data_IF_922827400766
#
_entry.id   IF_922827400766
#
_cell.length_a   1.000
_cell.length_b   1.000
_cell.length_c   1.000
_cell.angle_alpha   90.00
_cell.angle_beta   90.00
_cell.angle_gamma   90.00
#
_symmetry.space_group_name_H-M   'P 1'
#
loop_
_entity.id
_entity.type
_entity.pdbx_description
1 polymer ?
2 water ?
#
# COMPACT_ATOMS: atom_id res chain seq x y z
N UNK A 1 1.46 -23.46 -6.94
CA UNK A 1 2.89 -23.80 -6.73
C UNK A 1 3.55 -22.76 -5.84
N UNK A 2 4.87 -22.73 -5.85
CA UNK A 2 5.60 -21.76 -5.05
C UNK A 2 5.29 -20.37 -5.60
N UNK A 3 5.48 -19.36 -4.76
CA UNK A 3 5.22 -17.98 -5.15
C UNK A 3 6.08 -17.68 -6.37
N UNK A 4 7.37 -17.96 -6.23
CA UNK A 4 8.35 -17.73 -7.28
C UNK A 4 8.07 -18.60 -8.50
N UNK A 5 7.62 -19.83 -8.28
CA UNK A 5 7.30 -20.70 -9.41
C UNK A 5 6.14 -20.07 -10.17
N UNK A 6 5.17 -19.54 -9.43
CA UNK A 6 3.97 -18.91 -10.02
C UNK A 6 4.37 -17.76 -10.94
N UNK A 7 5.45 -17.08 -10.59
CA UNK A 7 5.92 -15.96 -11.38
C UNK A 7 6.73 -16.42 -12.59
N UNK A 8 7.67 -17.33 -12.36
CA UNK A 8 8.48 -17.82 -13.48
C UNK A 8 7.60 -18.48 -14.53
N UNK A 9 6.45 -19.01 -14.09
CA UNK A 9 5.52 -19.66 -15.00
C UNK A 9 5.15 -18.70 -16.13
N UNK A 10 4.98 -17.42 -15.79
CA UNK A 10 4.63 -16.42 -16.79
C UNK A 10 5.79 -16.04 -17.69
N UNK A 11 7.01 -16.27 -17.20
CA UNK A 11 8.20 -15.97 -17.99
C UNK A 11 8.28 -16.97 -19.13
N UNK A 12 7.67 -18.13 -18.92
CA UNK A 12 7.64 -19.20 -19.91
C UNK A 12 6.38 -19.06 -20.79
N UNK A 13 5.24 -18.86 -20.14
CA UNK A 13 3.97 -18.73 -20.83
C UNK A 13 3.82 -17.44 -21.65
N UNK A 14 4.13 -16.30 -21.04
CA UNK A 14 4.04 -15.03 -21.74
C UNK A 14 5.35 -14.27 -21.51
N UNK A 15 6.44 -14.72 -22.14
CA UNK A 15 7.76 -14.09 -22.00
C UNK A 15 7.86 -12.66 -22.50
N UNK A 16 7.16 -12.34 -23.58
CA UNK A 16 7.23 -10.99 -24.13
C UNK A 16 6.23 -9.99 -23.58
N UNK A 17 5.37 -10.43 -22.67
CA UNK A 17 4.39 -9.54 -22.05
C UNK A 17 5.12 -8.66 -21.00
N UNK A 18 4.74 -7.39 -20.92
CA UNK A 18 5.38 -6.47 -19.97
C UNK A 18 5.04 -6.77 -18.52
N UNK A 19 6.05 -7.04 -17.72
CA UNK A 19 5.83 -7.32 -16.31
C UNK A 19 5.74 -6.01 -15.53
N UNK A 20 6.51 -5.03 -15.95
CA UNK A 20 6.57 -3.73 -15.28
C UNK A 20 6.93 -2.63 -16.27
N UNK A 21 6.31 -1.47 -16.13
CA UNK A 21 6.63 -0.32 -16.97
C UNK A 21 6.54 0.99 -16.19
N UNK A 22 7.59 1.80 -16.32
CA UNK A 22 7.65 3.11 -15.69
C UNK A 22 8.05 4.08 -16.81
N UNK A 23 7.14 4.97 -17.17
CA UNK A 23 7.39 5.91 -18.26
C UNK A 23 7.89 5.14 -19.48
N UNK A 24 9.08 5.44 -19.97
CA UNK A 24 9.59 4.74 -21.15
C UNK A 24 10.31 3.41 -20.88
N UNK A 25 10.69 3.20 -19.63
CA UNK A 25 11.39 2.00 -19.23
C UNK A 25 10.44 0.82 -18.96
N UNK A 26 10.64 -0.29 -19.68
CA UNK A 26 9.79 -1.48 -19.52
C UNK A 26 10.62 -2.76 -19.45
N UNK A 27 10.07 -3.76 -18.78
CA UNK A 27 10.75 -5.05 -18.65
C UNK A 27 9.69 -6.13 -18.80
N UNK A 28 9.94 -7.10 -19.68
CA UNK A 28 8.99 -8.19 -19.92
C UNK A 28 9.22 -9.25 -18.86
N UNK A 29 8.34 -10.25 -18.79
CA UNK A 29 8.52 -11.32 -17.82
C UNK A 29 9.84 -12.06 -18.12
N UNK A 30 10.24 -12.12 -19.39
CA UNK A 30 11.50 -12.83 -19.71
C UNK A 30 12.70 -12.06 -19.19
N UNK A 31 12.70 -10.74 -19.38
CA UNK A 31 13.79 -9.92 -18.91
C UNK A 31 13.86 -9.95 -17.38
N UNK A 32 12.71 -9.92 -16.73
CA UNK A 32 12.64 -9.95 -15.27
C UNK A 32 13.30 -11.21 -14.75
N UNK A 33 12.94 -12.34 -15.37
CA UNK A 33 13.48 -13.63 -14.94
C UNK A 33 14.99 -13.71 -15.14
N UNK A 34 15.47 -13.30 -16.32
CA UNK A 34 16.90 -13.34 -16.65
C UNK A 34 17.75 -12.49 -15.75
N UNK A 35 17.38 -11.21 -15.61
CA UNK A 35 18.14 -10.29 -14.80
C UNK A 35 18.10 -10.61 -13.31
N UNK A 36 16.93 -11.01 -12.81
CA UNK A 36 16.83 -11.36 -11.39
C UNK A 36 17.63 -12.65 -11.14
N UNK A 37 17.66 -13.52 -12.15
CA UNK A 37 18.39 -14.78 -12.03
C UNK A 37 19.88 -14.44 -11.99
N UNK A 38 20.27 -13.50 -12.86
CA UNK A 38 21.65 -13.04 -12.94
C UNK A 38 22.11 -12.42 -11.62
N UNK A 39 21.27 -11.53 -11.08
CA UNK A 39 21.57 -10.86 -9.82
C UNK A 39 21.72 -11.88 -8.71
N UNK A 40 20.76 -12.81 -8.63
CA UNK A 40 20.75 -13.80 -7.57
C UNK A 40 21.99 -14.69 -7.62
N UNK A 41 22.38 -15.08 -8.82
CA UNK A 41 23.55 -15.91 -9.01
C UNK A 41 24.77 -15.12 -8.47
N UNK A 42 24.87 -13.85 -8.85
CA UNK A 42 25.94 -12.99 -8.38
C UNK A 42 25.94 -12.88 -6.83
N UNK A 43 24.77 -12.58 -6.25
CA UNK A 43 24.67 -12.45 -4.80
C UNK A 43 25.19 -13.70 -4.10
N UNK A 44 24.83 -14.85 -4.63
CA UNK A 44 25.25 -16.12 -4.04
C UNK A 44 26.78 -16.31 -4.11
N UNK A 45 27.37 -15.85 -5.20
CA UNK A 45 28.80 -15.96 -5.42
C UNK A 45 29.57 -14.99 -4.52
N UNK A 46 28.99 -13.83 -4.28
CA UNK A 46 29.62 -12.82 -3.43
C UNK A 46 29.43 -13.08 -1.94
N UNK A 47 28.28 -13.62 -1.58
CA UNK A 47 27.92 -13.88 -0.19
C UNK A 47 27.49 -15.35 -0.05
N UNK A 48 28.47 -16.26 0.08
CA UNK A 48 28.23 -17.70 0.20
C UNK A 48 27.37 -18.20 1.35
N UNK A 49 27.45 -17.56 2.51
CA UNK A 49 26.65 -18.02 3.65
C UNK A 49 25.86 -16.91 4.32
N UNK A 50 26.25 -15.66 4.05
CA UNK A 50 25.55 -14.54 4.63
C UNK A 50 24.13 -14.51 4.04
N UNK A 51 23.16 -14.20 4.89
CA UNK A 51 21.75 -14.12 4.50
C UNK A 51 21.10 -12.90 5.16
N UNK A 52 21.88 -11.85 5.29
CA UNK A 52 21.41 -10.62 5.88
C UNK A 52 20.49 -9.97 4.89
N UNK A 53 19.59 -9.14 5.39
CA UNK A 53 18.69 -8.49 4.43
C UNK A 53 19.51 -7.58 3.52
N UNK A 54 18.96 -7.26 2.35
CA UNK A 54 19.65 -6.41 1.39
C UNK A 54 18.77 -5.20 1.09
N UNK A 55 19.34 -4.00 1.17
CA UNK A 55 18.57 -2.78 0.92
C UNK A 55 18.47 -2.55 -0.59
N UNK A 56 17.26 -2.20 -1.07
CA UNK A 56 17.04 -1.91 -2.50
C UNK A 56 16.49 -0.49 -2.47
N UNK A 57 17.33 0.43 -2.95
CA UNK A 57 17.06 1.84 -2.93
C UNK A 57 16.71 2.43 -4.30
N UNK A 58 15.68 3.27 -4.31
CA UNK A 58 15.24 3.90 -5.53
C UNK A 58 13.81 4.41 -5.41
N UNK A 59 13.15 4.57 -6.55
CA UNK A 59 11.76 5.01 -6.53
C UNK A 59 10.90 4.07 -7.40
N UNK A 60 10.71 4.40 -8.68
CA UNK A 60 9.90 3.54 -9.54
C UNK A 60 10.60 2.84 -10.70
N UNK A 61 11.94 2.79 -10.67
CA UNK A 61 12.65 2.10 -11.76
C UNK A 61 12.37 0.59 -11.76
N UNK A 62 12.23 -0.01 -12.96
CA UNK A 62 11.98 -1.45 -13.11
C UNK A 62 13.01 -2.26 -12.31
N UNK A 63 14.24 -1.75 -12.21
CA UNK A 63 15.28 -2.45 -11.46
C UNK A 63 14.85 -2.67 -9.99
N UNK A 64 13.87 -1.91 -9.50
CA UNK A 64 13.42 -2.12 -8.13
C UNK A 64 12.87 -3.56 -7.99
N UNK A 65 11.97 -3.92 -8.90
CA UNK A 65 11.35 -5.24 -8.91
C UNK A 65 12.37 -6.34 -9.20
N UNK A 66 13.24 -6.10 -10.18
CA UNK A 66 14.29 -7.05 -10.53
C UNK A 66 15.14 -7.38 -9.30
N UNK A 67 15.53 -6.33 -8.57
CA UNK A 67 16.36 -6.50 -7.40
C UNK A 67 15.62 -7.24 -6.30
N UNK A 68 14.34 -6.91 -6.10
CA UNK A 68 13.51 -7.58 -5.12
C UNK A 68 13.61 -9.08 -5.36
N UNK A 69 13.36 -9.49 -6.60
CA UNK A 69 13.40 -10.90 -6.96
C UNK A 69 14.77 -11.55 -6.86
N UNK A 70 15.82 -10.80 -7.20
CA UNK A 70 17.15 -11.35 -7.13
C UNK A 70 17.54 -11.66 -5.70
N UNK A 71 17.19 -10.75 -4.81
CA UNK A 71 17.48 -10.91 -3.40
C UNK A 71 16.81 -12.15 -2.84
N UNK A 72 15.51 -12.29 -3.05
CA UNK A 72 14.83 -13.45 -2.49
C UNK A 72 15.24 -14.75 -3.15
N UNK A 73 15.56 -14.71 -4.43
CA UNK A 73 16.00 -15.92 -5.14
C UNK A 73 17.35 -16.40 -4.61
N UNK A 74 18.11 -15.49 -4.02
CA UNK A 74 19.41 -15.82 -3.45
C UNK A 74 19.28 -16.11 -1.95
N UNK A 75 18.06 -16.10 -1.42
CA UNK A 75 17.85 -16.38 0.00
C UNK A 75 17.89 -15.18 0.95
N UNK A 76 17.93 -13.98 0.39
CA UNK A 76 17.99 -12.76 1.19
C UNK A 76 16.72 -11.93 1.06
N UNK A 77 16.27 -11.42 2.20
CA UNK A 77 15.10 -10.58 2.24
C UNK A 77 15.54 -9.21 1.76
N UNK A 78 14.67 -8.53 1.02
CA UNK A 78 15.03 -7.19 0.59
C UNK A 78 14.34 -6.20 1.51
N UNK A 79 14.92 -5.01 1.62
CA UNK A 79 14.39 -3.93 2.43
C UNK A 79 14.18 -2.80 1.44
N UNK A 80 12.93 -2.54 1.00
CA UNK A 80 12.77 -1.44 0.05
C UNK A 80 12.96 -0.08 0.70
N UNK A 81 13.65 0.82 0.00
CA UNK A 81 13.89 2.16 0.52
C UNK A 81 13.62 3.18 -0.59
N UNK A 82 12.50 3.90 -0.49
CA UNK A 82 12.14 4.89 -1.52
C UNK A 82 12.99 6.14 -1.38
N UNK A 83 13.17 6.87 -2.47
CA UNK A 83 13.97 8.10 -2.44
C UNK A 83 13.42 9.15 -1.47
N UNK A 84 12.13 9.12 -1.19
CA UNK A 84 11.58 10.12 -0.28
C UNK A 84 11.90 9.85 1.18
N UNK A 85 12.49 8.70 1.48
CA UNK A 85 12.82 8.43 2.87
C UNK A 85 13.97 9.32 3.31
N UNK A 86 13.81 10.03 4.45
CA UNK A 86 14.82 10.94 5.00
C UNK A 86 16.18 10.25 5.16
N UNK A 87 17.23 10.92 4.70
CA UNK A 87 18.58 10.39 4.78
C UNK A 87 18.97 9.79 6.12
N UNK A 88 18.67 10.47 7.22
CA UNK A 88 19.05 9.95 8.52
C UNK A 88 18.29 8.67 8.82
N UNK A 89 17.09 8.53 8.27
CA UNK A 89 16.29 7.34 8.48
C UNK A 89 16.90 6.20 7.66
N UNK A 90 17.33 6.53 6.44
CA UNK A 90 17.96 5.53 5.58
C UNK A 90 19.21 5.03 6.30
N UNK A 91 19.96 5.95 6.87
CA UNK A 91 21.17 5.60 7.57
C UNK A 91 20.87 4.73 8.79
N UNK A 92 19.82 5.07 9.52
CA UNK A 92 19.46 4.29 10.69
C UNK A 92 19.12 2.85 10.31
N UNK A 93 18.60 2.68 9.10
CA UNK A 93 18.26 1.35 8.60
C UNK A 93 19.56 0.62 8.29
N UNK A 94 20.50 1.35 7.70
CA UNK A 94 21.80 0.78 7.35
C UNK A 94 22.51 0.17 8.56
N UNK A 95 22.28 0.76 9.74
CA UNK A 95 22.91 0.29 10.96
C UNK A 95 22.03 -0.70 11.74
N UNK A 96 20.74 -0.41 11.78
CA UNK A 96 19.77 -1.23 12.50
C UNK A 96 19.55 -2.63 11.90
N UNK A 97 19.19 -2.66 10.62
CA UNK A 97 18.87 -3.89 9.91
C UNK A 97 19.90 -4.99 9.89
N UNK A 98 21.16 -4.63 9.82
CA UNK A 98 22.19 -5.65 9.75
C UNK A 98 22.49 -5.93 8.29
N UNK A 99 21.96 -5.10 7.41
CA UNK A 99 22.21 -5.27 5.98
C UNK A 99 23.70 -4.97 5.79
N UNK A 100 24.30 -5.56 4.77
CA UNK A 100 25.72 -5.34 4.46
C UNK A 100 25.80 -4.81 3.04
N UNK A 101 24.66 -4.81 2.36
CA UNK A 101 24.63 -4.42 0.96
C UNK A 101 23.43 -3.58 0.56
N UNK A 102 23.66 -2.70 -0.41
CA UNK A 102 22.57 -1.86 -0.91
C UNK A 102 22.68 -1.86 -2.43
N UNK A 103 21.55 -2.13 -3.08
CA UNK A 103 21.48 -2.18 -4.54
C UNK A 103 20.70 -0.95 -4.97
N UNK A 104 21.26 -0.17 -5.89
CA UNK A 104 20.59 1.05 -6.28
C UNK A 104 20.01 1.10 -7.69
N UNK A 105 18.75 1.49 -7.76
CA UNK A 105 18.00 1.64 -8.99
C UNK A 105 18.09 3.10 -9.43
N UNK A 106 19.25 3.71 -9.16
CA UNK A 106 19.49 5.12 -9.51
C UNK A 106 20.76 5.56 -8.79
N UNK A 107 20.98 6.87 -8.69
CA UNK A 107 22.17 7.41 -8.02
C UNK A 107 21.94 7.60 -6.52
N UNK A 108 22.62 6.79 -5.70
CA UNK A 108 22.47 6.88 -4.25
C UNK A 108 22.93 8.24 -3.72
N UNK A 109 21.96 9.01 -3.21
CA UNK A 109 22.22 10.35 -2.68
C UNK A 109 22.68 10.35 -1.22
N UNK A 110 21.97 9.64 -0.35
CA UNK A 110 22.35 9.59 1.05
C UNK A 110 23.80 9.11 1.14
N UNK A 111 24.69 10.07 1.35
CA UNK A 111 26.11 9.79 1.43
C UNK A 111 26.51 9.00 2.68
N UNK A 112 27.74 8.49 2.67
CA UNK A 112 28.31 7.71 3.77
C UNK A 112 27.35 6.81 4.55
N UNK A 113 27.08 5.63 3.99
CA UNK A 113 26.21 4.64 4.64
C UNK A 113 27.14 3.48 4.97
N UNK A 114 27.05 2.94 6.18
CA UNK A 114 27.91 1.81 6.59
C UNK A 114 27.52 0.50 5.89
N UNK A 115 27.47 0.52 4.56
CA UNK A 115 27.05 -0.66 3.82
C UNK A 115 27.69 -0.67 2.43
N UNK A 116 27.87 -1.85 1.84
CA UNK A 116 28.48 -1.91 0.51
C UNK A 116 27.46 -1.48 -0.52
N UNK A 117 27.74 -0.37 -1.19
CA UNK A 117 26.84 0.19 -2.19
C UNK A 117 27.14 -0.27 -3.61
N UNK A 118 26.13 -0.85 -4.27
CA UNK A 118 26.25 -1.32 -5.64
C UNK A 118 25.37 -0.39 -6.47
N UNK A 119 26.00 0.61 -7.08
CA UNK A 119 25.30 1.60 -7.86
C UNK A 119 24.70 1.11 -9.17
N UNK A 120 24.04 2.02 -9.86
CA UNK A 120 23.38 1.70 -11.12
C UNK A 120 24.27 1.04 -12.16
N UNK A 121 25.42 1.63 -12.47
CA UNK A 121 26.30 1.01 -13.47
C UNK A 121 26.92 -0.28 -12.94
N UNK A 122 27.19 -0.32 -11.65
CA UNK A 122 27.75 -1.52 -11.08
C UNK A 122 26.68 -2.59 -11.19
N UNK A 123 25.43 -2.16 -11.10
CA UNK A 123 24.32 -3.09 -11.20
C UNK A 123 24.23 -3.65 -12.62
N UNK A 124 24.41 -2.80 -13.64
CA UNK A 124 24.35 -3.27 -15.02
C UNK A 124 25.45 -4.29 -15.32
N UNK A 125 26.64 -4.06 -14.76
CA UNK A 125 27.77 -4.96 -14.96
C UNK A 125 27.43 -6.36 -14.44
N UNK A 126 26.68 -6.46 -13.35
CA UNK A 126 26.38 -7.80 -12.87
C UNK A 126 25.30 -8.48 -13.74
N UNK A 127 24.32 -7.73 -14.25
CA UNK A 127 23.28 -8.33 -15.10
C UNK A 127 24.00 -8.85 -16.35
N UNK A 128 25.06 -8.17 -16.75
CA UNK A 128 25.83 -8.61 -17.92
C UNK A 128 26.73 -9.79 -17.59
N UNK A 129 27.54 -9.64 -16.55
CA UNK A 129 28.47 -10.69 -16.15
C UNK A 129 27.80 -12.02 -15.83
N UNK A 130 26.58 -11.98 -15.33
CA UNK A 130 25.90 -13.23 -14.96
C UNK A 130 24.71 -13.54 -15.86
N UNK A 131 24.67 -12.89 -17.01
CA UNK A 131 23.60 -13.10 -17.96
C UNK A 131 23.57 -14.57 -18.32
N UNK A 132 22.38 -15.17 -18.31
CA UNK A 132 22.26 -16.58 -18.63
C UNK A 132 22.44 -17.52 -17.44
N UNK A 133 23.03 -17.05 -16.35
CA UNK A 133 23.20 -17.89 -15.17
C UNK A 133 21.92 -17.92 -14.37
N UNK A 134 21.66 -19.03 -13.71
CA UNK A 134 20.45 -19.16 -12.90
C UNK A 134 20.91 -19.51 -11.49
N UNK A 135 20.15 -19.07 -10.48
CA UNK A 135 20.51 -19.36 -9.08
C UNK A 135 20.16 -20.78 -8.64
N UNK A 136 20.83 -21.25 -7.60
CA UNK A 136 20.56 -22.57 -7.07
C UNK A 136 19.17 -22.55 -6.44
N UNK A 137 18.22 -23.31 -6.99
CA UNK A 137 16.83 -23.41 -6.53
C UNK A 137 16.65 -23.53 -5.02
N UNK A 138 17.65 -24.09 -4.35
CA UNK A 138 17.58 -24.28 -2.91
C UNK A 138 17.88 -23.02 -2.11
N UNK A 139 18.39 -21.99 -2.77
CA UNK A 139 18.71 -20.74 -2.08
C UNK A 139 17.49 -19.84 -1.87
N UNK A 140 16.44 -20.05 -2.67
CA UNK A 140 15.23 -19.23 -2.58
C UNK A 140 14.64 -19.20 -1.17
N UNK A 141 14.22 -18.02 -0.71
CA UNK A 141 13.63 -17.90 0.63
C UNK A 141 12.39 -18.77 0.66
N UNK A 142 12.10 -19.37 1.81
CA UNK A 142 10.94 -20.23 1.95
C UNK A 142 10.46 -20.29 3.40
N UNK A 143 9.33 -20.97 3.60
CA UNK A 143 8.79 -21.12 4.93
C UNK A 143 8.72 -19.83 5.72
N UNK A 144 9.27 -19.85 6.94
CA UNK A 144 9.23 -18.69 7.81
C UNK A 144 10.46 -17.80 7.69
N UNK A 145 11.16 -17.92 6.56
CA UNK A 145 12.32 -17.09 6.30
C UNK A 145 11.82 -15.74 5.78
N UNK A 146 12.52 -14.68 6.18
CA UNK A 146 12.13 -13.35 5.77
C UNK A 146 12.17 -13.18 4.26
N UNK A 147 11.15 -12.52 3.73
CA UNK A 147 11.05 -12.25 2.30
C UNK A 147 11.29 -10.75 2.11
N UNK A 148 10.68 -9.94 2.97
CA UNK A 148 10.91 -8.51 2.93
C UNK A 148 10.76 -7.94 4.32
N UNK A 149 11.45 -6.83 4.54
CA UNK A 149 11.40 -6.11 5.78
C UNK A 149 11.05 -4.69 5.40
N UNK A 150 9.93 -4.20 5.88
CA UNK A 150 9.51 -2.84 5.58
C UNK A 150 9.43 -2.10 6.92
N UNK A 151 10.07 -0.94 6.98
CA UNK A 151 10.10 -0.16 8.20
C UNK A 151 8.86 0.64 8.48
N UNK A 152 8.49 0.68 9.75
CA UNK A 152 7.32 1.41 10.21
C UNK A 152 7.66 2.24 11.44
N UNK A 160 11.22 0.89 13.13
CA UNK A 160 10.99 -0.54 13.35
C UNK A 160 10.84 -1.31 12.04
N UNK A 161 11.67 -2.33 11.86
CA UNK A 161 11.62 -3.12 10.64
C UNK A 161 10.71 -4.31 10.81
N UNK A 162 9.63 -4.34 10.04
CA UNK A 162 8.66 -5.43 10.11
C UNK A 162 9.09 -6.57 9.21
N UNK A 163 9.29 -7.74 9.81
CA UNK A 163 9.70 -8.93 9.10
C UNK A 163 8.53 -9.70 8.50
N UNK A 164 8.42 -9.69 7.17
CA UNK A 164 7.35 -10.41 6.51
C UNK A 164 7.96 -11.62 5.84
N UNK A 165 7.53 -12.80 6.26
CA UNK A 165 8.06 -14.04 5.73
C UNK A 165 7.45 -14.48 4.42
N UNK A 166 8.04 -15.54 3.86
CA UNK A 166 7.54 -16.13 2.64
C UNK A 166 6.13 -16.66 2.90
N UNK A 167 5.91 -17.31 4.04
CA UNK A 167 4.58 -17.83 4.36
C UNK A 167 3.56 -16.68 4.58
N UNK A 168 4.01 -15.56 5.13
CA UNK A 168 3.13 -14.42 5.35
C UNK A 168 2.68 -13.87 3.99
N UNK A 169 3.64 -13.68 3.10
CA UNK A 169 3.34 -13.13 1.76
C UNK A 169 2.43 -14.04 0.94
N UNK A 170 2.73 -15.33 0.96
CA UNK A 170 1.91 -16.31 0.26
C UNK A 170 0.47 -16.27 0.78
N UNK A 171 0.30 -16.25 2.11
CA UNK A 171 -1.03 -16.22 2.72
C UNK A 171 -1.80 -14.98 2.26
N UNK A 172 -1.10 -13.85 2.17
CA UNK A 172 -1.74 -12.63 1.72
C UNK A 172 -1.99 -12.64 0.22
N UNK A 173 -1.00 -13.07 -0.55
CA UNK A 173 -1.13 -13.06 -2.00
C UNK A 173 -2.22 -13.95 -2.56
N UNK A 174 -2.38 -15.15 -1.99
CA UNK A 174 -3.42 -16.05 -2.48
C UNK A 174 -4.81 -15.51 -2.16
N UNK A 175 -4.97 -14.94 -0.96
CA UNK A 175 -6.25 -14.37 -0.54
C UNK A 175 -6.66 -13.23 -1.48
N UNK A 176 -5.72 -12.33 -1.75
CA UNK A 176 -5.98 -11.20 -2.62
C UNK A 176 -6.40 -11.61 -4.03
N UNK A 177 -5.61 -12.47 -4.67
CA UNK A 177 -5.91 -12.90 -6.02
C UNK A 177 -7.25 -13.61 -6.06
N UNK A 178 -7.51 -14.48 -5.09
CA UNK A 178 -8.77 -15.22 -5.07
C UNK A 178 -9.98 -14.36 -4.67
N UNK A 179 -9.93 -13.76 -3.50
CA UNK A 179 -11.09 -12.99 -3.08
C UNK A 179 -11.34 -11.71 -3.87
N UNK A 180 -10.29 -11.11 -4.43
CA UNK A 180 -10.51 -9.88 -5.17
C UNK A 180 -10.80 -10.18 -6.61
N UNK A 181 -10.93 -11.46 -6.93
CA UNK A 181 -11.27 -11.87 -8.30
C UNK A 181 -10.37 -11.27 -9.38
N UNK A 182 -9.07 -11.36 -9.18
CA UNK A 182 -8.15 -10.82 -10.17
C UNK A 182 -8.05 -11.87 -11.26
N UNK A 183 -8.00 -11.44 -12.52
CA UNK A 183 -7.93 -12.40 -13.62
C UNK A 183 -6.48 -12.83 -13.87
N UNK A 184 -6.01 -12.58 -15.08
CA UNK A 184 -4.66 -12.89 -15.49
C UNK A 184 -4.43 -11.89 -16.62
N UNK A 185 -3.20 -11.42 -16.77
CA UNK A 185 -2.91 -10.48 -17.83
C UNK A 185 -3.46 -9.07 -17.72
N UNK A 186 -3.86 -8.68 -16.52
CA UNK A 186 -4.41 -7.33 -16.31
C UNK A 186 -3.34 -6.32 -15.98
N UNK A 187 -3.59 -5.07 -16.34
CA UNK A 187 -2.68 -3.98 -16.03
C UNK A 187 -3.04 -3.48 -14.62
N UNK A 188 -2.06 -3.53 -13.71
CA UNK A 188 -2.19 -3.12 -12.30
C UNK A 188 -1.50 -1.79 -12.03
N UNK A 189 -2.23 -0.82 -11.49
CA UNK A 189 -1.59 0.44 -11.16
C UNK A 189 -0.66 0.29 -9.97
N UNK A 190 0.46 1.01 -9.97
CA UNK A 190 1.28 1.05 -8.76
C UNK A 190 1.52 2.50 -8.42
N UNK A 191 0.92 2.93 -7.32
CA UNK A 191 1.04 4.31 -6.85
C UNK A 191 1.91 4.35 -5.62
N UNK A 192 1.66 3.43 -4.69
CA UNK A 192 2.44 3.43 -3.46
C UNK A 192 3.92 3.19 -3.66
N UNK A 193 4.77 4.00 -3.00
CA UNK A 193 6.21 3.79 -3.12
C UNK A 193 6.44 2.38 -2.53
N UNK A 194 7.54 1.72 -2.87
CA UNK A 194 7.76 0.36 -2.40
C UNK A 194 8.10 0.22 -0.94
N UNK A 195 8.36 1.37 -0.34
CA UNK A 195 8.68 1.50 1.06
C UNK A 195 7.34 1.54 1.85
N UNK A 196 6.23 1.44 1.12
CA UNK A 196 4.88 1.46 1.71
C UNK A 196 4.28 0.11 1.30
N UNK A 197 3.96 -0.75 2.27
CA UNK A 197 3.44 -2.07 1.89
C UNK A 197 2.15 -2.13 1.09
N UNK A 198 1.43 -1.03 0.96
CA UNK A 198 0.23 -1.08 0.12
C UNK A 198 0.69 -1.57 -1.25
N UNK A 199 1.89 -1.16 -1.67
CA UNK A 199 2.43 -1.55 -2.98
C UNK A 199 2.40 -3.08 -3.18
N UNK A 200 2.53 -3.81 -2.09
CA UNK A 200 2.52 -5.26 -2.17
C UNK A 200 1.21 -5.83 -2.69
N UNK A 201 0.10 -5.10 -2.47
CA UNK A 201 -1.23 -5.53 -2.89
C UNK A 201 -1.32 -5.54 -4.41
N UNK A 202 -0.43 -4.79 -5.06
CA UNK A 202 -0.46 -4.84 -6.51
C UNK A 202 0.74 -5.62 -7.06
N UNK A 203 1.94 -5.40 -6.52
CA UNK A 203 3.13 -6.09 -7.02
C UNK A 203 3.01 -7.60 -7.17
N UNK A 204 2.75 -8.30 -6.07
CA UNK A 204 2.69 -9.75 -6.13
C UNK A 204 1.45 -10.36 -6.79
N UNK A 205 0.26 -9.81 -6.55
CA UNK A 205 -0.90 -10.40 -7.21
C UNK A 205 -0.73 -10.20 -8.73
N UNK A 206 -0.05 -9.13 -9.12
CA UNK A 206 0.18 -8.90 -10.57
C UNK A 206 1.22 -9.91 -11.09
N UNK A 207 2.31 -10.07 -10.37
CA UNK A 207 3.34 -10.99 -10.84
C UNK A 207 2.88 -12.45 -10.86
N UNK A 208 2.04 -12.86 -9.92
CA UNK A 208 1.62 -14.26 -9.96
C UNK A 208 0.49 -14.51 -10.95
N UNK A 209 -0.09 -13.43 -11.48
CA UNK A 209 -1.18 -13.54 -12.45
C UNK A 209 -0.75 -13.05 -13.85
N UNK A 210 0.55 -12.82 -14.02
CA UNK A 210 1.07 -12.36 -15.30
C UNK A 210 0.57 -11.01 -15.73
N UNK A 211 0.22 -10.16 -14.76
CA UNK A 211 -0.27 -8.84 -15.13
C UNK A 211 0.85 -7.91 -15.56
N UNK A 212 0.51 -6.62 -15.68
CA UNK A 212 1.46 -5.58 -16.07
C UNK A 212 1.36 -4.47 -15.03
N UNK A 213 2.47 -4.18 -14.38
CA UNK A 213 2.50 -3.15 -13.38
C UNK A 213 2.83 -1.85 -14.08
N UNK A 214 1.92 -0.90 -13.93
CA UNK A 214 2.02 0.43 -14.52
C UNK A 214 2.32 1.36 -13.37
N UNK A 215 3.57 1.75 -13.26
CA UNK A 215 3.97 2.59 -12.15
C UNK A 215 3.87 4.07 -12.45
N UNK A 216 3.36 4.81 -11.47
CA UNK A 216 3.26 6.25 -11.60
C UNK A 216 4.31 6.76 -10.60
N UNK A 217 4.84 7.96 -10.80
CA UNK A 217 5.85 8.43 -9.86
C UNK A 217 5.55 9.79 -9.25
N UNK A 218 6.39 10.16 -8.29
CA UNK A 218 6.27 11.43 -7.58
C UNK A 218 6.15 12.62 -8.55
N UNK A 219 7.06 12.72 -9.51
CA UNK A 219 7.04 13.85 -10.43
C UNK A 219 5.75 13.96 -11.20
N UNK A 220 5.18 12.82 -11.55
CA UNK A 220 3.92 12.73 -12.29
C UNK A 220 2.78 13.28 -11.43
N UNK A 221 2.69 12.78 -10.21
CA UNK A 221 1.64 13.16 -9.30
C UNK A 221 1.62 14.65 -9.01
N UNK A 222 2.81 15.26 -9.03
CA UNK A 222 2.97 16.67 -8.77
C UNK A 222 2.51 17.51 -9.97
N UNK A 223 2.30 16.85 -11.11
CA UNK A 223 1.87 17.54 -12.32
C UNK A 223 0.65 16.81 -12.91
N UNK A 224 -0.56 17.19 -12.46
CA UNK A 224 -1.77 16.54 -12.95
C UNK A 224 -1.86 16.29 -14.46
N UNK A 225 -1.35 17.19 -15.29
CA UNK A 225 -1.41 16.97 -16.72
C UNK A 225 -0.60 15.74 -17.10
N UNK A 226 0.54 15.56 -16.45
CA UNK A 226 1.39 14.41 -16.72
C UNK A 226 0.73 13.16 -16.19
N UNK A 227 0.22 13.23 -14.97
CA UNK A 227 -0.43 12.08 -14.34
C UNK A 227 -1.55 11.56 -15.24
N UNK A 228 -2.45 12.45 -15.64
CA UNK A 228 -3.58 11.99 -16.45
C UNK A 228 -3.19 11.51 -17.83
N UNK A 229 -2.13 12.08 -18.37
CA UNK A 229 -1.62 11.66 -19.66
C UNK A 229 -1.19 10.18 -19.52
N UNK A 230 -0.53 9.87 -18.41
CA UNK A 230 -0.06 8.51 -18.17
C UNK A 230 -1.24 7.54 -17.98
N UNK A 231 -2.17 7.95 -17.12
CA UNK A 231 -3.35 7.14 -16.83
C UNK A 231 -4.12 6.85 -18.10
N UNK A 232 -4.29 7.89 -18.92
CA UNK A 232 -5.00 7.76 -20.19
C UNK A 232 -4.43 6.69 -21.06
N UNK A 233 -3.11 6.55 -21.05
CA UNK A 233 -2.45 5.53 -21.88
C UNK A 233 -2.27 4.21 -21.15
N UNK A 234 -2.51 4.19 -19.85
CA UNK A 234 -2.28 2.96 -19.06
C UNK A 234 -3.18 1.77 -19.34
N UNK A 235 -4.46 2.06 -19.50
CA UNK A 235 -5.49 1.04 -19.70
C UNK A 235 -5.51 0.15 -18.45
N UNK A 236 -5.24 0.78 -17.32
CA UNK A 236 -5.24 0.12 -16.04
C UNK A 236 -6.60 -0.56 -15.85
N UNK A 237 -6.56 -1.76 -15.26
CA UNK A 237 -7.75 -2.58 -15.02
C UNK A 237 -7.94 -2.86 -13.52
N UNK A 238 -6.84 -2.86 -12.78
CA UNK A 238 -6.88 -3.08 -11.33
C UNK A 238 -6.15 -1.89 -10.71
N UNK A 239 -6.91 -1.05 -10.00
CA UNK A 239 -6.41 0.17 -9.37
C UNK A 239 -6.18 -0.03 -7.88
N UNK A 240 -4.92 0.01 -7.44
CA UNK A 240 -4.59 -0.12 -6.02
C UNK A 240 -3.97 1.19 -5.54
N UNK A 241 -4.62 1.87 -4.61
CA UNK A 241 -4.09 3.12 -4.08
C UNK A 241 -4.71 3.47 -2.73
N UNK A 242 -4.26 4.57 -2.14
CA UNK A 242 -4.83 5.02 -0.87
C UNK A 242 -6.12 5.79 -1.22
N UNK A 243 -7.07 5.87 -0.29
CA UNK A 243 -8.31 6.59 -0.54
C UNK A 243 -7.99 8.03 -1.02
N UNK A 244 -7.03 8.66 -0.34
CA UNK A 244 -6.66 10.04 -0.68
C UNK A 244 -6.22 10.21 -2.12
N UNK A 245 -5.42 9.27 -2.64
CA UNK A 245 -4.96 9.40 -4.01
C UNK A 245 -6.13 9.32 -4.99
N UNK A 246 -7.07 8.43 -4.71
CA UNK A 246 -8.24 8.29 -5.59
C UNK A 246 -9.10 9.58 -5.47
N UNK A 247 -9.21 10.10 -4.25
CA UNK A 247 -10.00 11.31 -4.03
C UNK A 247 -9.38 12.45 -4.82
N UNK A 248 -8.05 12.54 -4.81
CA UNK A 248 -7.36 13.59 -5.56
C UNK A 248 -7.67 13.41 -7.06
N UNK A 249 -7.65 12.17 -7.55
CA UNK A 249 -7.92 11.92 -8.96
C UNK A 249 -9.38 12.27 -9.32
N UNK A 250 -10.29 12.04 -8.39
CA UNK A 250 -11.69 12.35 -8.62
C UNK A 250 -11.93 13.86 -8.76
N UNK A 251 -11.00 14.68 -8.28
CA UNK A 251 -11.16 16.13 -8.41
C UNK A 251 -11.14 16.45 -9.91
N UNK A 252 -10.44 15.62 -10.67
CA UNK A 252 -10.36 15.78 -12.12
C UNK A 252 -11.72 15.31 -12.67
N UNK A 253 -12.39 16.18 -13.41
CA UNK A 253 -13.69 15.85 -13.97
C UNK A 253 -13.63 14.73 -15.02
N UNK A 254 -12.50 14.61 -15.69
CA UNK A 254 -12.36 13.60 -16.73
C UNK A 254 -11.88 12.23 -16.23
N UNK A 255 -11.74 12.08 -14.91
CA UNK A 255 -11.29 10.82 -14.30
C UNK A 255 -12.53 9.98 -14.13
N UNK A 256 -12.77 9.10 -15.09
CA UNK A 256 -13.95 8.25 -15.08
C UNK A 256 -13.71 7.17 -16.12
N UNK A 257 -14.76 6.39 -16.38
CA UNK A 257 -14.71 5.29 -17.32
C UNK A 257 -14.09 5.66 -18.68
N UNK A 258 -14.51 6.79 -19.25
CA UNK A 258 -13.98 7.18 -20.55
C UNK A 258 -12.45 7.30 -20.56
N UNK A 259 -11.86 7.65 -19.41
CA UNK A 259 -10.40 7.76 -19.32
C UNK A 259 -9.77 6.38 -19.17
N UNK A 260 -10.37 5.54 -18.31
CA UNK A 260 -9.90 4.17 -18.06
C UNK A 260 -11.06 3.22 -18.39
N UNK A 261 -11.39 3.07 -19.68
CA UNK A 261 -12.49 2.20 -20.11
C UNK A 261 -12.49 0.76 -19.63
N UNK A 262 -11.31 0.22 -19.31
CA UNK A 262 -11.25 -1.16 -18.87
C UNK A 262 -11.05 -1.39 -17.37
N UNK A 263 -11.26 -0.36 -16.56
CA UNK A 263 -11.11 -0.50 -15.11
C UNK A 263 -12.12 -1.53 -14.63
N UNK A 264 -11.66 -2.45 -13.78
CA UNK A 264 -12.53 -3.50 -13.29
C UNK A 264 -12.54 -3.64 -11.77
N UNK A 265 -11.39 -3.39 -11.14
CA UNK A 265 -11.23 -3.55 -9.70
C UNK A 265 -10.44 -2.45 -9.00
N UNK A 266 -11.10 -1.72 -8.10
CA UNK A 266 -10.46 -0.69 -7.28
C UNK A 266 -10.16 -1.43 -5.97
N UNK A 267 -8.93 -1.35 -5.49
CA UNK A 267 -8.54 -1.98 -4.21
C UNK A 267 -7.99 -0.88 -3.31
N UNK A 268 -8.60 -0.67 -2.15
CA UNK A 268 -8.18 0.37 -1.21
C UNK A 268 -7.72 -0.15 0.14
N UNK A 269 -6.70 0.52 0.68
CA UNK A 269 -6.18 0.19 2.01
C UNK A 269 -5.30 1.38 2.43
N UNK A 270 -4.86 1.36 3.68
CA UNK A 270 -4.01 2.44 4.15
C UNK A 270 -4.63 3.47 5.07
N UNK A 271 -5.89 3.83 4.82
CA UNK A 271 -6.60 4.82 5.62
C UNK A 271 -8.10 4.67 5.39
N UNK A 272 -8.89 5.62 5.89
CA UNK A 272 -10.35 5.57 5.72
C UNK A 272 -10.78 5.86 4.29
N UNK A 273 -11.73 5.06 3.80
CA UNK A 273 -12.27 5.26 2.46
C UNK A 273 -13.61 5.95 2.66
N UNK A 274 -13.71 7.24 2.34
CA UNK A 274 -14.98 7.97 2.51
C UNK A 274 -16.13 7.40 1.71
N UNK A 275 -17.31 7.41 2.33
CA UNK A 275 -18.52 6.89 1.70
C UNK A 275 -18.75 7.63 0.38
N UNK A 276 -18.61 8.94 0.40
CA UNK A 276 -18.81 9.78 -0.79
C UNK A 276 -17.81 9.47 -1.89
N UNK A 277 -16.57 9.19 -1.50
CA UNK A 277 -15.54 8.91 -2.48
C UNK A 277 -15.91 7.62 -3.20
N UNK A 278 -16.26 6.61 -2.43
CA UNK A 278 -16.67 5.34 -2.99
C UNK A 278 -17.90 5.51 -3.87
N UNK A 279 -18.83 6.35 -3.43
CA UNK A 279 -20.06 6.55 -4.22
C UNK A 279 -19.72 7.21 -5.55
N UNK A 280 -18.81 8.18 -5.51
CA UNK A 280 -18.43 8.88 -6.73
C UNK A 280 -17.70 7.96 -7.70
N UNK A 281 -16.84 7.08 -7.17
CA UNK A 281 -16.13 6.12 -8.01
C UNK A 281 -17.12 5.23 -8.71
N UNK A 282 -18.11 4.76 -7.94
CA UNK A 282 -19.14 3.90 -8.49
C UNK A 282 -19.90 4.59 -9.60
N UNK A 283 -20.16 5.89 -9.45
CA UNK A 283 -20.90 6.62 -10.47
C UNK A 283 -20.08 6.79 -11.73
N UNK A 284 -18.78 7.01 -11.56
CA UNK A 284 -17.92 7.22 -12.70
C UNK A 284 -17.40 5.96 -13.36
N UNK A 285 -17.34 4.87 -12.59
CA UNK A 285 -16.83 3.59 -13.14
C UNK A 285 -17.87 2.51 -12.84
N UNK A 286 -19.05 2.62 -13.48
CA UNK A 286 -20.15 1.67 -13.30
C UNK A 286 -19.78 0.21 -13.53
N UNK A 287 -18.70 -0.06 -14.25
CA UNK A 287 -18.33 -1.45 -14.50
C UNK A 287 -17.36 -2.04 -13.48
N UNK A 288 -16.88 -1.20 -12.56
CA UNK A 288 -15.90 -1.64 -11.59
C UNK A 288 -16.45 -2.08 -10.26
N UNK A 289 -15.66 -2.89 -9.58
CA UNK A 289 -15.99 -3.38 -8.26
C UNK A 289 -15.02 -2.68 -7.31
N UNK A 290 -15.53 -2.18 -6.19
CA UNK A 290 -14.71 -1.49 -5.23
C UNK A 290 -14.53 -2.37 -4.00
N UNK A 291 -13.27 -2.61 -3.61
CA UNK A 291 -12.95 -3.42 -2.44
C UNK A 291 -12.28 -2.50 -1.41
N UNK A 292 -12.77 -2.53 -0.17
CA UNK A 292 -12.15 -1.74 0.88
C UNK A 292 -11.48 -2.80 1.74
N UNK A 293 -10.29 -2.48 2.26
CA UNK A 293 -9.55 -3.44 3.07
C UNK A 293 -8.86 -2.81 4.26
N UNK A 294 -8.42 -3.63 5.20
CA UNK A 294 -7.73 -3.10 6.38
C UNK A 294 -6.67 -4.04 6.93
N UNK A 295 -5.62 -3.45 7.45
CA UNK A 295 -4.57 -4.23 8.05
C UNK A 295 -3.34 -3.42 8.33
N UNK A 296 -2.59 -3.79 9.37
CA UNK A 296 -1.36 -3.10 9.75
C UNK A 296 -0.23 -3.77 8.96
N UNK A 297 0.88 -3.06 8.81
CA UNK A 297 2.04 -3.55 8.11
C UNK A 297 2.49 -4.84 8.78
N UNK A 298 2.32 -4.91 10.08
CA UNK A 298 2.71 -6.09 10.85
C UNK A 298 1.84 -7.33 10.62
N UNK A 299 0.83 -7.21 9.74
CA UNK A 299 -0.05 -8.35 9.44
C UNK A 299 -0.09 -8.57 7.94
N UNK A 300 1.03 -8.26 7.29
CA UNK A 300 1.19 -8.42 5.85
C UNK A 300 0.13 -7.72 5.01
N UNK A 301 0.25 -6.40 4.92
CA UNK A 301 -0.63 -5.56 4.11
C UNK A 301 -2.10 -5.38 4.54
N UNK A 302 -2.88 -6.46 4.50
CA UNK A 302 -4.30 -6.39 4.86
C UNK A 302 -4.83 -7.77 5.28
N UNK A 303 -5.81 -7.80 6.17
CA UNK A 303 -6.42 -9.05 6.58
C UNK A 303 -7.94 -9.04 6.43
N UNK A 304 -8.55 -7.87 6.29
CA UNK A 304 -10.00 -7.89 6.09
C UNK A 304 -10.33 -7.27 4.74
N UNK A 305 -11.52 -7.59 4.22
CA UNK A 305 -11.92 -7.04 2.95
C UNK A 305 -13.43 -7.10 2.78
N UNK A 306 -13.97 -6.21 1.96
CA UNK A 306 -15.40 -6.16 1.66
C UNK A 306 -15.68 -5.41 0.36
N UNK A 307 -16.55 -6.00 -0.44
CA UNK A 307 -16.97 -5.41 -1.72
C UNK A 307 -17.95 -4.29 -1.40
N UNK A 308 -17.55 -3.04 -1.64
CA UNK A 308 -18.38 -1.88 -1.38
C UNK A 308 -19.44 -1.66 -2.48
N UNK A 309 -20.65 -2.12 -2.17
CA UNK A 309 -21.82 -2.07 -3.07
C UNK A 309 -22.75 -0.92 -2.69
N UNK A 310 -23.75 -0.67 -3.54
CA UNK A 310 -24.72 0.39 -3.26
C UNK A 310 -25.32 0.11 -1.90
N UNK A 311 -25.60 -1.17 -1.65
CA UNK A 311 -26.18 -1.59 -0.39
C UNK A 311 -25.31 -1.11 0.77
N UNK A 312 -24.04 -1.46 0.74
CA UNK A 312 -23.13 -1.06 1.79
C UNK A 312 -23.10 0.46 1.95
N UNK A 313 -23.09 1.20 0.84
CA UNK A 313 -23.03 2.66 0.91
C UNK A 313 -24.27 3.22 1.60
N UNK A 314 -25.38 2.54 1.37
CA UNK A 314 -26.64 2.97 1.91
C UNK A 314 -26.86 2.62 3.37
N UNK A 315 -26.44 1.45 3.82
CA UNK A 315 -26.72 1.19 5.21
C UNK A 315 -25.65 1.64 6.18
N UNK A 316 -24.54 2.16 5.68
CA UNK A 316 -23.49 2.63 6.56
C UNK A 316 -23.11 4.06 6.22
N UNK A 317 -22.57 4.78 7.20
CA UNK A 317 -22.11 6.15 6.97
C UNK A 317 -20.60 5.96 6.75
N UNK A 318 -19.89 5.72 7.84
CA UNK A 318 -18.46 5.43 7.76
C UNK A 318 -18.45 4.01 7.20
N UNK A 319 -17.69 3.78 6.15
CA UNK A 319 -17.63 2.45 5.55
C UNK A 319 -16.93 1.41 6.44
N UNK A 320 -17.44 0.18 6.46
CA UNK A 320 -16.84 -0.89 7.25
C UNK A 320 -15.54 -1.27 6.53
N UNK A 321 -14.63 -1.95 7.19
CA UNK A 321 -13.38 -2.35 6.54
C UNK A 321 -13.34 -3.82 6.14
N UNK A 322 -14.43 -4.54 6.41
CA UNK A 322 -14.50 -5.92 5.94
C UNK A 322 -14.47 -7.13 6.86
N UNK A 323 -14.52 -8.28 6.20
CA UNK A 323 -14.48 -9.58 6.86
C UNK A 323 -13.05 -10.09 6.86
N UNK A 324 -12.63 -10.67 7.97
CA UNK A 324 -11.27 -11.19 8.09
C UNK A 324 -11.04 -12.45 7.26
N UNK A 325 -9.88 -12.54 6.60
CA UNK A 325 -9.56 -13.73 5.81
C UNK A 325 -9.63 -14.88 6.81
N UNK A 326 -10.26 -15.98 6.40
CA UNK A 326 -10.49 -17.16 7.23
C UNK A 326 -9.32 -17.93 7.83
N UNK A 327 -8.12 -17.81 7.30
CA UNK A 327 -7.01 -18.53 7.92
C UNK A 327 -6.50 -17.67 9.09
N UNK A 328 -7.14 -16.52 9.28
CA UNK A 328 -6.79 -15.59 10.35
C UNK A 328 -8.02 -15.25 11.16
N UNK A 329 -7.83 -14.54 12.26
CA UNK A 329 -8.97 -14.12 13.05
C UNK A 329 -8.71 -12.82 13.76
N UNK A 330 -9.79 -12.09 13.99
CA UNK A 330 -9.76 -10.80 14.65
C UNK A 330 -10.39 -10.93 16.00
N UNK A 331 -9.85 -10.22 16.96
CA UNK A 331 -10.39 -10.22 18.32
C UNK A 331 -10.49 -8.76 18.76
N UNK A 332 -11.64 -8.35 19.25
CA UNK A 332 -11.78 -6.98 19.72
C UNK A 332 -11.61 -7.09 21.23
N UNK A 333 -10.50 -6.53 21.74
CA UNK A 333 -10.19 -6.59 23.16
C UNK A 333 -10.45 -5.33 23.98
N UNK A 334 -11.28 -5.48 25.01
CA UNK A 334 -11.61 -4.37 25.90
C UNK A 334 -10.34 -4.16 26.73
N UNK A 335 -10.27 -3.10 27.51
CA UNK A 335 -9.08 -2.95 28.33
C UNK A 335 -9.09 -4.16 29.26
N UNK A 336 -8.13 -5.04 29.04
CA UNK A 336 -7.97 -6.31 29.77
C UNK A 336 -8.08 -7.41 28.72
N UNK A 337 -7.39 -8.52 28.92
CA UNK A 337 -7.43 -9.62 27.98
C UNK A 337 -8.82 -10.19 27.78
N UNK A 338 -9.82 -9.37 28.10
CA UNK A 338 -11.21 -9.74 27.95
C UNK A 338 -11.70 -9.33 26.55
N UNK A 339 -12.35 -10.27 25.85
CA UNK A 339 -12.86 -10.02 24.50
C UNK A 339 -14.18 -9.24 24.52
N UNK A 340 -14.23 -8.14 23.76
CA UNK A 340 -15.44 -7.32 23.71
C UNK A 340 -16.64 -8.05 23.11
N UNK A 341 -17.84 -7.84 23.68
CA UNK A 341 -19.04 -8.50 23.14
C UNK A 341 -19.24 -7.89 21.75
N UNK A 342 -19.85 -8.63 20.85
CA UNK A 342 -20.05 -8.11 19.51
C UNK A 342 -20.73 -6.74 19.52
N UNK A 343 -20.17 -5.81 18.74
CA UNK A 343 -20.72 -4.48 18.67
C UNK A 343 -20.00 -3.46 19.54
N UNK A 344 -19.27 -3.92 20.56
CA UNK A 344 -18.55 -3.02 21.45
C UNK A 344 -17.14 -2.66 20.99
N UNK A 345 -16.73 -1.42 21.27
CA UNK A 345 -15.42 -0.94 20.88
C UNK A 345 -14.29 -1.48 21.76
N UNK A 346 -13.09 -1.54 21.17
CA UNK A 346 -11.91 -2.03 21.85
C UNK A 346 -10.74 -2.07 20.90
N UNK A 347 -9.61 -2.61 21.33
CA UNK A 347 -8.45 -2.67 20.45
C UNK A 347 -8.48 -3.88 19.52
N UNK A 348 -8.22 -3.63 18.24
CA UNK A 348 -8.21 -4.69 17.24
C UNK A 348 -6.97 -5.56 17.39
N UNK A 349 -7.17 -6.87 17.46
CA UNK A 349 -6.07 -7.80 17.61
C UNK A 349 -6.17 -8.81 16.50
N UNK A 350 -5.04 -9.08 15.85
CA UNK A 350 -5.00 -10.01 14.74
C UNK A 350 -4.17 -11.22 15.05
N UNK A 351 -4.67 -12.39 14.67
CA UNK A 351 -3.92 -13.60 14.92
C UNK A 351 -3.92 -14.51 13.70
N UNK A 352 -2.79 -15.17 13.45
CA UNK A 352 -2.70 -16.07 12.31
C UNK A 352 -1.51 -15.93 11.39
N UNK A 353 -1.47 -16.73 10.32
CA UNK A 353 -0.39 -16.74 9.32
C UNK A 353 0.00 -15.40 8.68
N UNK A 354 -0.91 -14.43 8.65
CA UNK A 354 -0.56 -13.13 8.09
C UNK A 354 0.31 -12.36 9.09
N UNK A 355 0.29 -12.76 10.36
CA UNK A 355 1.05 -12.00 11.36
C UNK A 355 2.58 -12.15 11.25
N UNK A 356 3.28 -11.01 11.21
CA UNK A 356 4.73 -10.98 11.12
C UNK A 356 5.41 -11.73 12.25
N UNK A 357 6.64 -12.16 12.02
CA UNK A 357 7.39 -12.90 13.04
C UNK A 357 7.98 -11.95 14.08
N UNK A 358 7.73 -10.65 13.91
CA UNK A 358 8.21 -9.68 14.87
C UNK A 358 9.08 -8.59 14.29
N UNK A 359 9.38 -7.59 15.12
CA UNK A 359 10.24 -6.47 14.70
C UNK A 359 11.70 -6.90 14.67
N UNK A 360 12.41 -6.48 13.62
CA UNK A 360 13.83 -6.80 13.46
C UNK A 360 14.61 -6.21 14.63
N UNK A 361 15.25 -7.06 15.41
CA UNK A 361 16.00 -6.59 16.55
C UNK A 361 15.05 -6.39 17.71
N UNK A 362 15.40 -5.52 18.66
CA UNK A 362 14.53 -5.28 19.80
C UNK A 362 14.36 -6.57 20.60
N UNK A 368 5.74 -6.61 23.67
CA UNK A 368 4.95 -5.38 23.67
C UNK A 368 3.72 -5.44 22.74
N UNK A 369 3.95 -5.68 21.45
CA UNK A 369 2.86 -5.73 20.49
C UNK A 369 2.56 -7.14 19.98
N UNK A 370 3.61 -7.93 19.77
CA UNK A 370 3.44 -9.29 19.28
C UNK A 370 3.28 -10.22 20.45
N UNK A 371 2.36 -11.17 20.31
CA UNK A 371 2.12 -12.14 21.36
C UNK A 371 1.70 -13.46 20.69
N UNK A 372 1.19 -14.39 21.48
CA UNK A 372 0.75 -15.68 20.94
C UNK A 372 -0.69 -15.96 21.40
N UNK A 373 -1.57 -16.32 20.48
CA UNK A 373 -2.95 -16.64 20.87
C UNK A 373 -3.36 -17.99 20.34
N UNK A 374 -3.69 -18.89 21.26
CA UNK A 374 -4.06 -20.24 20.89
C UNK A 374 -3.03 -20.93 19.98
N UNK A 375 -1.76 -20.63 20.24
CA UNK A 375 -0.71 -21.28 19.49
C UNK A 375 -0.31 -20.59 18.20
N UNK A 376 -0.92 -19.45 17.94
CA UNK A 376 -0.63 -18.71 16.71
C UNK A 376 -0.09 -17.31 17.02
N UNK A 377 0.71 -16.78 16.10
CA UNK A 377 1.27 -15.44 16.28
C UNK A 377 0.12 -14.43 16.27
N UNK A 378 0.22 -13.41 17.11
CA UNK A 378 -0.79 -12.37 17.15
C UNK A 378 -0.16 -10.98 17.24
N UNK A 379 -0.92 -9.97 16.84
CA UNK A 379 -0.40 -8.62 16.87
C UNK A 379 -1.44 -7.64 17.38
N UNK A 380 -1.09 -6.89 18.44
CA UNK A 380 -1.95 -5.85 19.02
C UNK A 380 -1.72 -4.66 18.11
N UNK A 381 -2.76 -4.23 17.41
CA UNK A 381 -2.63 -3.15 16.45
C UNK A 381 -2.49 -1.73 16.98
N UNK A 382 -3.01 -1.48 18.17
CA UNK A 382 -2.97 -0.13 18.69
C UNK A 382 -4.12 0.64 18.01
N UNK A 383 -4.96 -0.09 17.27
CA UNK A 383 -6.12 0.48 16.56
C UNK A 383 -7.41 0.17 17.29
N UNK A 384 -8.32 1.13 17.30
CA UNK A 384 -9.60 0.93 17.94
C UNK A 384 -10.59 0.48 16.88
N UNK A 385 -11.51 -0.39 17.24
CA UNK A 385 -12.48 -0.83 16.28
C UNK A 385 -13.49 -1.70 16.97
N UNK A 386 -14.47 -2.19 16.22
CA UNK A 386 -15.47 -3.09 16.76
C UNK A 386 -15.99 -3.92 15.60
N UNK A 387 -16.62 -5.05 15.91
CA UNK A 387 -17.15 -5.94 14.90
C UNK A 387 -18.64 -6.20 15.13
N UNK A 388 -19.37 -6.45 14.05
CA UNK A 388 -20.79 -6.77 14.11
C UNK A 388 -21.02 -7.84 13.06
N UNK A 389 -21.41 -9.03 13.51
CA UNK A 389 -21.66 -10.12 12.58
C UNK A 389 -20.44 -10.36 11.69
N UNK A 390 -19.26 -10.38 12.29
CA UNK A 390 -18.04 -10.62 11.53
C UNK A 390 -17.53 -9.45 10.71
N UNK A 391 -18.23 -8.34 10.74
CA UNK A 391 -17.86 -7.17 9.97
C UNK A 391 -17.06 -6.21 10.85
N UNK A 392 -15.86 -5.87 10.39
CA UNK A 392 -15.00 -4.95 11.12
C UNK A 392 -15.14 -3.48 10.75
N UNK A 393 -15.27 -2.65 11.79
CA UNK A 393 -15.32 -1.22 11.63
C UNK A 393 -14.06 -0.70 12.31
N UNK A 394 -13.31 0.12 11.59
CA UNK A 394 -12.06 0.69 12.08
C UNK A 394 -12.30 2.11 12.58
N UNK A 395 -11.75 2.43 13.74
CA UNK A 395 -11.92 3.78 14.31
C UNK A 395 -10.61 4.49 14.66
N UNK A 396 -9.70 4.58 13.69
CA UNK A 396 -8.44 5.25 13.96
C UNK A 396 -7.55 4.45 14.90
N UNK A 414 -17.91 11.86 12.05
CA UNK A 414 -17.95 13.32 12.02
C UNK A 414 -17.50 13.80 10.65
N UNK A 415 -16.45 13.17 10.12
CA UNK A 415 -15.92 13.53 8.81
C UNK A 415 -16.97 13.21 7.75
N UNK A 416 -17.68 12.11 7.96
CA UNK A 416 -18.74 11.69 7.06
C UNK A 416 -19.81 12.75 6.99
N UNK A 417 -20.18 13.28 8.14
CA UNK A 417 -21.19 14.32 8.15
C UNK A 417 -20.65 15.64 7.61
N UNK A 418 -19.35 15.86 7.79
CA UNK A 418 -18.72 17.08 7.30
C UNK A 418 -18.71 17.02 5.77
N UNK A 419 -18.25 15.90 5.23
CA UNK A 419 -18.21 15.73 3.77
C UNK A 419 -19.58 15.87 3.11
N UNK A 420 -20.61 15.45 3.82
CA UNK A 420 -21.98 15.52 3.29
C UNK A 420 -22.57 16.94 3.26
N UNK A 421 -21.96 17.89 3.98
CA UNK A 421 -22.49 19.25 4.01
C UNK A 421 -22.41 19.97 2.68
N UNK A 422 -23.26 20.98 2.49
CA UNK A 422 -23.22 21.78 1.27
C UNK A 422 -21.96 22.62 1.34
N UNK A 423 -21.38 22.93 0.19
CA UNK A 423 -20.17 23.74 0.10
C UNK A 423 -18.90 22.95 0.37
N UNK A 424 -19.05 21.69 0.77
CA UNK A 424 -17.89 20.85 1.06
C UNK A 424 -17.67 19.82 -0.06
N UNK A 425 -16.55 19.94 -0.78
CA UNK A 425 -16.25 18.99 -1.85
C UNK A 425 -15.31 17.90 -1.33
N UNK A 426 -14.73 18.13 -0.17
CA UNK A 426 -13.82 17.17 0.43
C UNK A 426 -13.41 17.67 1.82
N UNK A 427 -13.13 16.75 2.74
CA UNK A 427 -12.73 17.16 4.08
C UNK A 427 -12.08 16.05 4.86
N UNK A 428 -11.31 16.44 5.87
CA UNK A 428 -10.71 15.49 6.76
C UNK A 428 -10.75 16.14 8.14
N UNK A 429 -10.92 15.33 9.17
CA UNK A 429 -10.94 15.86 10.50
C UNK A 429 -9.64 15.41 11.12
N UNK A 430 -8.92 16.36 11.73
CA UNK A 430 -7.64 16.08 12.37
C UNK A 430 -7.65 16.43 13.85
N UNK A 431 -7.49 15.43 14.72
CA UNK A 431 -7.49 15.74 16.14
C UNK A 431 -6.18 16.43 16.49
N UNK A 432 -6.28 17.53 17.24
CA UNK A 432 -5.12 18.30 17.66
C UNK A 432 -4.54 17.72 18.96
N UNK A 441 -10.30 19.06 17.88
CA UNK A 441 -10.59 18.68 16.50
C UNK A 441 -10.42 19.82 15.50
N UNK A 442 -9.75 19.52 14.38
CA UNK A 442 -9.56 20.50 13.33
C UNK A 442 -10.24 19.96 12.10
N UNK A 443 -11.08 20.79 11.48
CA UNK A 443 -11.76 20.37 10.27
C UNK A 443 -11.04 21.09 9.13
N UNK A 444 -10.60 20.31 8.14
CA UNK A 444 -9.92 20.89 6.98
C UNK A 444 -10.89 20.61 5.85
N UNK A 445 -11.27 21.63 5.10
CA UNK A 445 -12.20 21.38 4.01
C UNK A 445 -11.79 22.09 2.73
N UNK A 446 -12.05 21.42 1.62
CA UNK A 446 -11.78 21.95 0.31
C UNK A 446 -13.16 22.49 -0.06
N UNK A 447 -13.29 23.81 -0.12
CA UNK A 447 -14.57 24.43 -0.45
C UNK A 447 -15.02 24.25 -1.90
N UNK A 448 -16.31 24.03 -2.09
CA UNK A 448 -16.83 23.92 -3.43
C UNK A 448 -17.33 25.32 -3.75
N UNK A 449 -18.03 25.48 -4.85
CA UNK A 449 -18.55 26.79 -5.21
C UNK A 449 -19.53 27.25 -4.12
N UNK A 450 -19.39 28.51 -3.70
CA UNK A 450 -20.27 29.08 -2.69
C UNK A 450 -20.34 30.57 -2.94
N UNK A 451 -21.16 31.26 -2.15
CA UNK A 451 -21.37 32.69 -2.32
C UNK A 451 -20.86 33.55 -1.17
N UNK A 452 -20.21 32.96 -0.18
CA UNK A 452 -19.73 33.73 0.96
C UNK A 452 -18.55 34.64 0.66
N UNK A 453 -18.65 35.87 1.16
CA UNK A 453 -17.63 36.88 0.94
C UNK A 453 -16.48 36.75 1.94
N UNK A 454 -16.79 36.24 3.12
CA UNK A 454 -15.78 36.09 4.15
C UNK A 454 -15.76 34.68 4.72
N UNK A 455 -14.56 34.21 5.03
CA UNK A 455 -14.39 32.87 5.58
C UNK A 455 -15.29 32.55 6.76
N UNK A 456 -15.34 33.44 7.75
CA UNK A 456 -16.15 33.14 8.93
C UNK A 456 -17.62 32.87 8.61
N UNK A 457 -18.13 33.38 7.50
CA UNK A 457 -19.54 33.14 7.13
C UNK A 457 -19.72 31.73 6.56
N UNK A 458 -18.74 31.26 5.78
CA UNK A 458 -18.84 29.90 5.25
C UNK A 458 -18.74 28.94 6.43
N UNK A 459 -17.81 29.21 7.34
CA UNK A 459 -17.64 28.35 8.51
C UNK A 459 -18.91 28.24 9.34
N UNK A 460 -19.54 29.37 9.65
CA UNK A 460 -20.76 29.33 10.45
C UNK A 460 -21.86 28.51 9.78
N UNK A 461 -21.97 28.64 8.45
CA UNK A 461 -22.97 27.91 7.69
C UNK A 461 -22.73 26.41 7.75
N UNK A 462 -21.47 26.00 7.65
CA UNK A 462 -21.18 24.59 7.70
C UNK A 462 -21.48 24.06 9.10
N UNK A 463 -21.07 24.80 10.12
CA UNK A 463 -21.32 24.38 11.50
C UNK A 463 -22.82 24.26 11.77
N UNK A 464 -23.58 25.25 11.32
CA UNK A 464 -25.03 25.23 11.48
C UNK A 464 -25.57 23.95 10.83
N UNK A 465 -25.09 23.63 9.63
CA UNK A 465 -25.56 22.42 8.97
C UNK A 465 -25.19 21.17 9.77
N UNK A 466 -23.94 21.11 10.23
CA UNK A 466 -23.48 19.95 11.00
C UNK A 466 -24.30 19.76 12.29
N UNK A 467 -24.67 20.87 12.94
CA UNK A 467 -25.46 20.80 14.17
C UNK A 467 -26.78 20.09 13.93
N UNK A 468 -27.16 19.95 12.67
CA UNK A 468 -28.41 19.26 12.35
C UNK A 468 -28.29 17.74 12.53
N UNK A 469 -27.08 17.19 12.39
CA UNK A 469 -26.89 15.76 12.54
C UNK A 469 -25.97 15.40 13.70
N UNK A 470 -25.34 16.39 14.31
CA UNK A 470 -24.42 16.12 15.40
C UNK A 470 -24.62 17.04 16.59
N UNK A 471 -24.37 16.52 17.81
CA UNK A 471 -24.53 17.36 19.01
C UNK A 471 -23.45 18.43 18.86
N UNK A 472 -23.68 19.61 19.43
CA UNK A 472 -22.72 20.72 19.33
C UNK A 472 -21.30 20.44 19.78
N UNK A 473 -21.11 19.67 20.86
CA UNK A 473 -19.75 19.42 21.32
C UNK A 473 -18.92 18.55 20.38
N UNK A 474 -19.57 17.96 19.38
CA UNK A 474 -18.84 17.13 18.42
C UNK A 474 -18.39 17.90 17.17
N UNK A 475 -18.84 19.14 17.03
CA UNK A 475 -18.50 19.95 15.87
C UNK A 475 -17.14 20.62 16.09
N UNK A 476 -16.19 20.39 15.18
CA UNK A 476 -14.88 21.00 15.35
C UNK A 476 -14.91 22.52 15.52
N UNK A 477 -14.11 23.00 16.46
CA UNK A 477 -14.03 24.42 16.75
C UNK A 477 -13.34 25.16 15.63
N UNK A 478 -12.19 24.65 15.20
CA UNK A 478 -11.37 25.27 14.17
C UNK A 478 -11.55 24.68 12.74
N UNK A 479 -11.76 25.55 11.77
CA UNK A 479 -11.92 25.15 10.39
C UNK A 479 -10.79 25.77 9.58
N UNK A 480 -10.26 25.04 8.62
CA UNK A 480 -9.20 25.51 7.76
C UNK A 480 -9.56 25.12 6.34
N UNK A 481 -9.26 25.99 5.38
CA UNK A 481 -9.57 25.69 3.99
C UNK A 481 -8.32 25.49 3.13
N UNK A 482 -8.41 24.52 2.21
CA UNK A 482 -7.30 24.18 1.30
C UNK A 482 -7.89 23.93 -0.08
N UNK A 483 -7.03 24.06 -1.09
CA UNK A 483 -7.40 23.82 -2.49
C UNK A 483 -7.55 22.32 -2.66
N UNK A 484 -6.83 21.56 -1.82
CA UNK A 484 -6.90 20.11 -1.86
C UNK A 484 -6.25 19.53 -0.61
N UNK A 485 -6.64 18.31 -0.27
CA UNK A 485 -6.09 17.66 0.92
C UNK A 485 -4.68 17.19 0.53
N UNK A 486 -3.66 17.63 1.26
CA UNK A 486 -2.26 17.28 1.00
C UNK A 486 -1.96 15.84 1.37
N UNK A 487 -1.07 15.21 0.61
CA UNK A 487 -0.71 13.82 0.86
C UNK A 487 0.79 13.69 1.11
N UNK A 488 1.18 12.70 1.90
CA UNK A 488 2.60 12.43 2.13
C UNK A 488 3.15 11.72 0.86
N UNK A 489 4.46 11.45 0.81
CA UNK A 489 4.89 10.78 -0.42
C UNK A 489 4.27 9.39 -0.57
N UNK A 490 3.78 8.80 0.52
CA UNK A 490 3.14 7.48 0.43
C UNK A 490 1.71 7.60 -0.09
N UNK A 491 1.15 8.81 -0.04
CA UNK A 491 -0.20 9.00 -0.53
C UNK A 491 -1.27 9.16 0.55
N UNK A 492 -0.83 9.19 1.81
CA UNK A 492 -1.76 9.35 2.92
C UNK A 492 -1.95 10.82 3.27
N UNK A 493 -3.05 11.13 3.94
CA UNK A 493 -3.32 12.50 4.34
C UNK A 493 -2.13 13.05 5.12
N UNK A 494 -1.63 14.20 4.71
CA UNK A 494 -0.48 14.76 5.43
C UNK A 494 -0.89 15.51 6.70
N UNK A 495 -1.18 14.76 7.77
CA UNK A 495 -1.58 15.32 9.04
C UNK A 495 -0.57 16.33 9.58
N UNK A 496 0.69 15.93 9.65
CA UNK A 496 1.75 16.80 10.17
C UNK A 496 1.70 18.15 9.48
N UNK A 497 1.70 18.13 8.16
CA UNK A 497 1.66 19.38 7.41
C UNK A 497 0.42 20.21 7.75
N UNK A 498 -0.75 19.58 7.86
CA UNK A 498 -1.97 20.33 8.18
C UNK A 498 -1.84 20.97 9.56
N UNK A 499 -1.30 20.22 10.52
CA UNK A 499 -1.14 20.77 11.86
C UNK A 499 -0.18 21.96 11.84
N UNK A 500 0.93 21.83 11.11
CA UNK A 500 1.92 22.91 11.03
C UNK A 500 1.25 24.21 10.55
N UNK A 501 0.38 24.09 9.55
CA UNK A 501 -0.32 25.23 9.01
C UNK A 501 -1.37 25.74 9.98
#
# INVERSE_FOLDING_TARGET
>A
AKLLEQIEKWAAETPDQTAFVWRDAKITYKQLKEDSDALAHWISSEYPDDRSPIMVYGHMQPEMIINFLGCVKAGHAYIPVDLSIPADRVQRIAENSGAKLLLSATAVTVTDLPVRIVSEDNLKDIFFTHKGNTPNPEHAVKGDENFYIIYTSGSTGNPKGVQITYNCLVSFTKWAVEDFNLQTGQVFLNQAPFSFDLSVMDIYPSLVTGGTLWAIDKDMIARPKDLFASLEQSDIQVWTSTPSFAEMCLMEASFSESMLPNMKTFLFCGEVLPNEVARKLIERFPKATIMNTYGPTEATVAVTGIHVTEEVLDQYKSLPVGYCKSDCRLLIMKEDGTIAPDGEKGEIVIVGPSVSVGYLGSPELTEKAFTMIDGERAYKTGDAGYVENGLLFYNGRLDFQIKLHGYRMELEEIEHHLRACSYVEGAVIVPIKKGEKYDYLLAVVVPGEHSFEKEFKLTSAIKKELNERLPNYMIPRKFMYQSSIPMTPNGKVDRKKLLSEVTALEHHHHHH
#
